data_IF_424430673616
#
_entry.id   IF_424430673616
#
_cell.length_a   1.000
_cell.length_b   1.000
_cell.length_c   1.000
_cell.angle_alpha   90.00
_cell.angle_beta   90.00
_cell.angle_gamma   90.00
#
_symmetry.space_group_name_H-M   'P 1'
#
loop_
_entity.id
_entity.type
_entity.pdbx_description
1 polymer ?
#
# COMPACT_ATOMS: atom_id res chain seq x y z
N UNK A 1 6.47 -0.65 -22.95
CA UNK A 1 5.90 -1.66 -21.83
C UNK A 1 4.71 -1.11 -21.14
N UNK A 2 3.98 -1.96 -20.28
CA UNK A 2 2.66 -1.79 -19.54
C UNK A 2 3.63 -1.57 -18.16
N UNK A 3 3.25 -0.18 -17.73
CA UNK A 3 4.16 0.27 -16.04
C UNK A 3 3.32 -0.74 -15.02
N UNK A 4 3.91 -1.07 -13.98
CA UNK A 4 3.38 -2.12 -12.99
C UNK A 4 3.49 -1.15 -11.64
N UNK A 5 3.00 -1.24 -10.44
CA UNK A 5 3.08 -0.37 -9.80
C UNK A 5 2.48 -1.46 -8.57
N UNK A 6 3.30 -1.63 -6.93
CA UNK A 6 2.66 -2.35 -6.10
C UNK A 6 1.81 -1.38 -4.87
N UNK A 7 0.13 -1.96 -4.93
CA UNK A 7 -0.49 -1.61 -3.91
C UNK A 7 -0.24 -2.42 -2.43
N UNK A 8 -0.37 -1.83 -1.28
CA UNK A 8 0.24 -2.48 0.06
C UNK A 8 -1.02 -1.96 0.38
N UNK A 9 -2.16 -2.54 1.59
CA UNK A 9 -2.90 -2.31 2.28
C UNK A 9 -2.41 -3.04 3.69
N UNK A 10 -2.14 -2.24 4.44
CA UNK A 10 -1.30 -2.15 5.74
C UNK A 10 -3.33 -2.50 6.40
N UNK A 11 -3.46 -3.63 7.09
CA UNK A 11 -4.35 -3.80 7.74
C UNK A 11 -4.15 -4.26 9.18
N UNK A 12 -4.99 -3.93 10.24
CA UNK A 12 -4.87 -4.62 11.54
C UNK A 12 -4.44 -5.92 12.12
N UNK A 13 -5.22 -6.74 11.45
CA UNK A 13 -5.24 -7.93 11.09
C UNK A 13 -3.82 -9.08 10.06
N UNK A 14 -4.09 -7.98 9.11
CA UNK A 14 -3.57 -9.01 7.48
C UNK A 14 -2.69 -7.65 7.23
N UNK A 15 -1.18 -8.01 6.83
CA UNK A 15 -0.60 -6.84 4.95
C UNK A 15 -1.37 -7.98 4.26
N UNK A 16 -1.73 -7.00 3.10
CA UNK A 16 -1.68 -7.05 1.58
C UNK A 16 -1.02 -6.51 0.54
N UNK A 17 -0.46 -7.42 -0.24
CA UNK A 17 0.13 -6.45 -1.61
C UNK A 17 -0.78 -7.44 -2.67
N UNK A 18 -0.59 -6.21 -3.75
CA UNK A 18 -0.91 -6.95 -5.03
C UNK A 18 -0.20 -5.65 -5.77
N UNK A 19 0.09 -6.68 -7.62
CA UNK A 19 0.62 -5.90 -8.25
C UNK A 19 -0.32 -5.53 -9.52
N UNK A 20 -0.62 -4.16 -9.52
CA UNK A 20 -1.60 -3.51 -10.76
C UNK A 20 -0.86 -2.47 -11.56
N UNK A 21 -1.25 -2.78 -13.19
CA UNK A 21 -0.96 -2.21 -14.12
C UNK A 21 -0.96 -0.80 -14.52
N UNK A 22 -0.90 -0.39 -15.13
CA UNK A 22 -1.20 1.36 -15.55
C UNK A 22 -3.18 1.55 -15.87
N UNK A 23 -3.55 0.64 -16.24
CA UNK A 23 -5.00 0.31 -16.00
C UNK A 23 -6.18 0.46 -15.37
N UNK A 24 -5.28 -0.16 -13.78
CA UNK A 24 -5.72 -0.52 -12.45
C UNK A 24 -6.02 -2.40 -12.34
N UNK A 25 -5.71 -3.23 -13.49
CA UNK A 25 -5.72 -4.43 -13.45
C UNK A 25 -5.05 -4.92 -12.69
N UNK A 26 -5.71 -6.06 -10.94
CA UNK A 26 -4.68 -6.39 -10.39
C UNK A 26 -4.20 -7.87 -11.24
N UNK A 27 -3.23 -7.70 -11.37
CA UNK A 27 -2.25 -9.24 -11.69
C UNK A 27 -1.79 -10.30 -11.08
N UNK A 28 -1.81 -9.70 -9.75
CA UNK A 28 -1.21 -10.58 -8.37
C UNK A 28 -1.68 -10.02 -7.39
N UNK A 29 -1.53 -10.82 -6.01
CA UNK A 29 -1.86 -10.60 -4.80
C UNK A 29 -1.15 -11.52 -4.06
N UNK A 30 -0.62 -11.44 -2.64
CA UNK A 30 0.03 -11.41 -1.79
C UNK A 30 -0.67 -11.42 0.21
N UNK A 31 -0.67 -12.21 0.55
CA UNK A 31 -1.22 -11.74 2.41
C UNK A 31 -0.43 -12.67 2.98
N UNK A 32 -0.02 -12.18 4.08
CA UNK A 32 0.77 -12.30 5.22
C UNK A 32 -0.45 -11.64 6.99
N UNK A 33 -0.29 -12.61 8.01
CA UNK A 33 -0.89 -11.84 9.12
C UNK A 33 -0.01 -11.08 9.46
N UNK A 34 -0.58 -10.09 9.98
CA UNK A 34 0.75 -8.99 10.76
C UNK A 34 0.91 -9.32 11.91
N UNK A 35 2.13 -8.83 12.21
CA UNK A 35 3.24 -9.93 13.42
C UNK A 35 3.83 -8.52 13.71
N UNK A 36 3.71 -7.69 14.25
CA UNK A 36 4.62 -6.38 14.62
C UNK A 36 5.27 -7.08 16.05
N UNK A 37 7.03 -6.98 15.49
CA UNK A 37 7.70 -6.78 16.71
C UNK A 37 8.43 -5.27 17.11
N UNK A 38 9.27 -5.15 15.76
CA UNK A 38 10.30 -3.67 15.41
C UNK A 38 9.88 -3.15 14.26
N UNK A 39 9.95 -2.13 14.53
CA UNK A 39 9.64 -0.72 12.67
C UNK A 39 10.41 -1.56 11.92
N UNK A 40 11.30 -1.96 12.15
CA UNK A 40 12.42 -2.41 10.56
C UNK A 40 11.89 -4.17 9.96
N UNK A 41 11.42 -4.60 11.40
CA UNK A 41 10.94 -6.11 10.82
C UNK A 41 9.40 -5.54 10.24
N UNK A 42 8.78 -4.71 10.44
CA UNK A 42 7.52 -3.96 9.61
C UNK A 42 7.55 -4.17 8.54
N UNK A 43 8.76 -3.26 8.65
CA UNK A 43 8.87 -2.63 6.63
C UNK A 43 9.56 -3.47 6.04
N UNK A 44 10.89 -4.52 6.80
CA UNK A 44 11.16 -5.82 6.16
C UNK A 44 9.80 -6.85 5.29
N UNK A 45 9.14 -7.26 5.78
CA UNK A 45 7.55 -7.88 6.26
C UNK A 45 7.19 -6.79 4.80
N UNK A 46 6.57 -5.65 5.27
CA UNK A 46 6.11 -5.27 3.75
C UNK A 46 6.94 -5.35 2.27
N UNK A 47 8.51 -5.25 2.76
CA UNK A 47 8.95 -5.23 1.43
C UNK A 47 9.29 -6.53 0.76
N UNK A 48 9.06 -7.65 1.90
CA UNK A 48 9.06 -9.03 1.52
C UNK A 48 7.55 -9.92 1.01
N UNK A 49 6.88 -9.00 1.60
CA UNK A 49 4.88 -9.25 0.17
C UNK A 49 5.36 -8.78 -0.85
N UNK A 50 5.85 -7.36 -1.16
CA UNK A 50 5.59 -6.83 -2.14
C UNK A 50 6.70 -7.33 -3.85
N UNK A 51 7.65 -8.46 -3.14
CA UNK A 51 8.76 -9.09 -3.84
C UNK A 51 7.77 -10.18 -4.02
N UNK A 52 7.16 -11.17 -3.39
CA UNK A 52 6.62 -12.38 -3.23
C UNK A 52 4.81 -11.62 -4.56
N UNK A 53 4.05 -10.52 -4.15
CA UNK A 53 3.06 -10.44 -5.31
C UNK A 53 4.24 -9.91 -6.75
N UNK A 54 5.13 -9.74 -6.70
CA UNK A 54 5.98 -9.09 -7.89
C UNK A 54 6.08 -10.71 -9.14
N UNK A 55 6.91 -11.35 -8.02
CA UNK A 55 6.93 -12.97 -8.65
C UNK A 55 5.86 -13.89 -9.10
N UNK A 56 4.71 -13.86 -7.98
CA UNK A 56 3.46 -14.03 -8.14
C UNK A 56 2.67 -13.65 -9.67
N UNK A 57 2.90 -12.36 -10.23
CA UNK A 57 2.85 -11.70 -11.20
C UNK A 57 3.63 -12.19 -12.44
N UNK A 58 4.68 -12.93 -12.03
CA UNK A 58 5.90 -13.00 -13.11
C UNK A 58 6.67 -12.00 -13.48
N UNK A 59 6.79 -10.68 -13.11
CA UNK A 59 7.92 -9.77 -12.96
C UNK A 59 9.03 -9.29 -11.70
N UNK A 60 10.10 -9.13 -12.25
CA UNK A 60 11.10 -8.67 -11.08
C UNK A 60 10.93 -7.69 -10.82
N UNK A 61 11.25 -7.26 -9.71
CA UNK A 61 11.63 -6.02 -8.65
C UNK A 61 11.93 -4.61 -9.32
N UNK A 62 12.97 -4.85 -10.62
CA UNK A 62 13.25 -3.82 -11.26
C UNK A 62 11.76 -3.40 -12.16
N UNK A 63 11.41 -3.83 -12.35
CA UNK A 63 10.16 -3.86 -12.75
C UNK A 63 9.06 -3.04 -12.50
N UNK A 64 9.39 -2.77 -11.29
CA UNK A 64 8.12 -1.86 -10.23
C UNK A 64 8.61 -0.68 -10.23
N UNK A 65 7.56 0.23 -11.02
CA UNK A 65 7.69 1.59 -11.07
C UNK A 65 7.48 2.58 -9.71
N UNK A 66 6.77 1.89 -9.12
CA UNK A 66 6.00 2.79 -7.37
C UNK A 66 5.52 1.66 -6.37
N UNK A 67 5.39 2.40 -5.59
CA UNK A 67 4.97 1.83 -4.37
C UNK A 67 3.94 2.45 -3.73
N UNK A 68 2.51 1.99 -3.56
CA UNK A 68 1.66 2.82 -2.87
C UNK A 68 1.35 2.40 -1.52
N UNK A 69 1.05 2.56 -0.41
CA UNK A 69 0.44 1.83 0.64
C UNK A 69 -0.50 2.71 1.70
N UNK A 70 -2.11 2.28 1.46
CA UNK A 70 -2.69 2.50 2.38
C UNK A 70 -2.74 2.51 3.88
N UNK A 71 -3.01 3.23 4.21
CA UNK A 71 -2.40 3.27 5.91
C UNK A 71 -3.99 3.62 7.18
N UNK A 72 -4.03 2.66 8.01
CA UNK A 72 -5.23 2.66 8.81
C UNK A 72 -4.93 4.04 9.84
N UNK A 73 -4.44 5.12 9.55
CA UNK A 73 -4.67 5.60 10.53
C UNK A 73 -3.70 7.25 9.41
N UNK A 74 -3.10 8.02 10.64
CA UNK A 74 -3.02 9.44 10.06
C UNK A 74 -1.11 9.70 9.31
N UNK A 75 -0.81 9.71 8.32
CA UNK A 75 0.00 9.97 7.57
C UNK A 75 0.62 11.23 7.11
N UNK A 76 1.92 11.55 6.95
CA UNK A 76 2.30 12.64 6.35
C UNK A 76 2.95 12.07 5.00
N UNK A 77 2.24 12.17 3.95
CA UNK A 77 1.56 11.92 2.44
C UNK A 77 3.39 13.30 1.65
N UNK A 78 3.99 13.65 2.35
CA UNK A 78 5.18 14.60 1.56
C UNK A 78 6.20 13.84 2.15
N UNK A 79 6.29 13.24 3.00
CA UNK A 79 7.59 12.28 3.55
C UNK A 79 7.68 11.50 3.92
N UNK A 80 6.57 10.95 3.81
CA UNK A 80 6.40 9.53 3.57
C UNK A 80 6.15 8.59 4.87
N UNK A 81 5.69 9.56 5.72
CA UNK A 81 6.02 8.99 7.32
C UNK A 81 4.61 8.58 7.71
N UNK A 82 4.54 7.80 8.27
CA UNK A 82 3.03 7.03 9.22
C UNK A 82 3.34 7.66 10.38
N UNK A 83 2.23 8.71 10.69
CA UNK A 83 2.34 9.81 11.97
C UNK A 83 1.79 8.91 13.02
N UNK A 84 0.41 8.25 13.04
CA UNK A 84 0.15 7.72 13.88
C UNK A 84 -1.17 6.55 12.98
N UNK A 85 -1.05 5.25 13.86
CA UNK A 85 -2.40 4.43 13.66
C UNK A 85 -3.14 3.92 15.02
N UNK A 86 -4.35 3.49 14.84
CA UNK A 86 -5.30 3.13 16.10
C UNK A 86 -5.05 1.54 16.74
N UNK A 87 -4.94 0.80 15.42
CA UNK A 87 -4.65 -0.94 15.60
C UNK A 87 -2.92 -1.45 15.60
N UNK A 88 -2.47 -0.86 15.40
CA UNK A 88 -0.77 -1.17 15.04
C UNK A 88 0.17 -0.09 15.99
N UNK A 89 0.97 -0.25 16.77
CA UNK A 89 2.24 0.23 17.66
C UNK A 89 2.89 1.28 16.80
N UNK A 90 2.13 2.10 15.36
CA UNK A 90 3.05 2.59 15.10
C UNK A 90 3.13 3.88 14.76
N UNK A 91 3.96 4.58 15.21
CA UNK A 91 4.28 5.89 15.54
C UNK A 91 5.32 6.87 14.98
N UNK A 92 5.21 7.97 14.34
CA UNK A 92 6.39 9.12 13.90
C UNK A 92 7.64 7.91 13.05
N UNK A 93 6.84 6.95 12.22
CA UNK A 93 7.39 6.29 11.42
C UNK A 93 7.62 6.51 9.53
N UNK A 94 9.09 6.83 9.55
CA UNK A 94 9.72 6.94 7.98
C UNK A 94 9.43 5.80 7.45
N UNK A 95 8.27 5.29 7.16
CA UNK A 95 8.27 4.15 6.08
C UNK A 95 8.57 4.16 5.00
N UNK A 96 8.46 4.89 4.05
CA UNK A 96 8.45 5.52 3.09
C UNK A 96 9.96 5.38 2.47
N UNK A 97 10.97 5.72 3.82
CA UNK A 97 12.90 6.15 3.27
C UNK A 97 12.95 4.36 3.72
N UNK A 98 12.68 4.42 4.94
CA UNK A 98 13.48 3.03 5.43
C UNK A 98 12.46 1.71 4.31
N UNK A 99 11.59 1.60 3.61
CA UNK A 99 11.02 0.93 2.50
C UNK A 99 12.14 0.84 1.14
N UNK A 100 12.40 2.00 1.12
CA UNK A 100 13.67 2.48 -0.27
C UNK A 100 14.69 1.66 -0.06
N UNK A 101 15.08 0.92 1.26
CA UNK A 101 16.27 0.25 1.44
C UNK A 101 16.24 -0.93 0.82
N UNK A 102 14.98 -1.80 0.75
CA UNK A 102 14.41 -2.66 -0.12
C UNK A 102 14.50 -2.90 -0.96
N UNK A 103 13.68 -1.69 -1.58
CA UNK A 103 13.24 -1.69 -2.78
C UNK A 103 13.15 0.07 -3.29
N UNK A 104 14.51 0.33 -4.04
CA UNK A 104 15.02 1.26 -4.44
C UNK A 104 14.11 1.82 -5.53
N UNK A 105 12.64 2.45 -5.07
CA UNK A 105 11.54 2.67 -5.87
C UNK A 105 11.17 4.00 -5.16
N UNK A 106 9.78 5.19 -6.04
CA UNK A 106 8.87 5.68 -5.51
C UNK A 106 8.06 5.42 -4.18
N UNK A 107 7.81 5.80 -3.31
CA UNK A 107 6.92 5.36 -2.09
C UNK A 107 5.95 6.33 -2.06
N UNK A 108 5.07 6.47 -2.26
CA UNK A 108 3.47 7.08 -1.28
C UNK A 108 2.68 6.54 -0.48
N UNK A 109 2.21 7.27 -0.02
CA UNK A 109 1.52 7.36 1.49
C UNK A 109 0.06 7.11 1.08
N UNK A 110 -1.14 7.00 1.78
CA UNK A 110 -2.38 7.69 1.90
C UNK A 110 -2.86 7.09 2.74
N UNK A 111 -4.29 7.48 3.61
CA UNK A 111 -4.73 6.87 4.45
C UNK A 111 -5.71 5.62 3.72
N UNK A 112 -5.99 4.63 4.18
CA UNK A 112 -6.52 3.46 3.74
C UNK A 112 -8.28 3.77 3.11
N UNK A 113 -8.89 4.43 4.02
CA UNK A 113 -10.20 4.87 2.99
C UNK A 113 -10.10 6.05 2.31
N UNK A 114 -9.11 6.90 2.10
CA UNK A 114 -8.85 7.58 1.29
C UNK A 114 -8.33 7.01 -0.18
N UNK A 115 -7.17 6.02 0.23
CA UNK A 115 -7.29 5.03 -1.17
C UNK A 115 -8.20 4.47 -2.26
N UNK A 116 -9.47 4.03 -0.97
CA UNK A 116 -10.40 3.15 -1.10
C UNK A 116 -11.33 4.32 -2.50
N UNK A 117 -11.28 5.40 -1.68
CA UNK A 117 -12.30 6.40 -2.66
C UNK A 117 -11.45 6.64 -3.99
N UNK A 118 -10.12 6.95 -3.90
CA UNK A 118 -9.79 7.16 -5.09
C UNK A 118 -9.61 5.68 -5.63
N UNK A 119 -9.53 4.66 -5.41
CA UNK A 119 -9.87 3.26 -6.36
C UNK A 119 -11.13 3.58 -7.24
N UNK A 120 -12.59 3.56 -6.50
CA UNK A 120 -13.80 3.61 -6.45
C UNK A 120 -13.94 4.97 -7.60
N UNK A 121 -13.30 6.16 -7.38
CA UNK A 121 -13.09 7.41 -8.53
C UNK A 121 -12.64 6.67 -9.65
N UNK A 122 -12.07 6.33 -10.13
CA UNK A 122 -10.65 5.80 -10.96
C UNK A 122 -11.36 4.92 -12.22
N UNK A 123 -11.45 4.09 -11.42
CA UNK A 123 -11.75 2.39 -11.71
C UNK A 123 -13.11 1.85 -11.31
N UNK A 124 -13.62 2.04 -10.24
CA UNK A 124 -14.60 1.22 -9.84
C UNK A 124 -15.90 2.22 -10.11
N UNK A 125 -17.18 2.25 -8.83
CA UNK A 125 -18.73 3.01 -8.92
C UNK A 125 -18.71 4.21 -9.65
N UNK A 126 -17.81 4.89 -8.66
CA UNK A 126 -17.23 6.35 -8.91
C UNK A 126 -16.69 7.21 -10.15
N UNK A 127 -16.64 6.40 -11.57
CA UNK A 127 -16.37 6.42 -12.72
C UNK A 127 -16.97 7.40 -12.97
N UNK A 128 -16.29 8.80 -13.74
CA UNK A 128 -17.34 9.96 -14.36
C UNK A 128 -17.75 10.50 -13.51
N UNK A 129 -17.88 10.61 -11.73
CA UNK A 129 -18.77 10.99 -11.27
C UNK A 129 -18.14 12.51 -11.03
N UNK A 130 -18.89 13.53 -10.78
CA UNK A 130 -18.33 15.03 -9.95
C UNK A 130 -17.38 14.38 -8.80
N UNK A 131 -18.42 14.12 -8.31
CA UNK A 131 -17.97 14.37 -6.72
C UNK A 131 -18.55 13.07 -6.20
N UNK A 132 -17.85 12.60 -5.33
CA UNK A 132 -17.93 10.52 -4.14
C UNK A 132 -17.36 10.92 -2.92
N UNK A 133 -18.58 10.43 -2.25
CA UNK A 133 -18.39 9.96 -1.16
C UNK A 133 -17.96 8.13 -0.64
N UNK A 134 -17.56 8.10 0.01
CA UNK A 134 -17.10 7.02 0.19
C UNK A 134 -17.01 6.28 1.98
N UNK A 135 -17.76 5.65 1.55
CA UNK A 135 -18.27 5.41 3.62
C UNK A 135 -17.26 3.67 4.10
N UNK A 136 -16.72 3.30 4.48
CA UNK A 136 -15.95 2.21 4.52
C UNK A 136 -16.75 1.55 6.53
N UNK A 137 -16.70 0.57 6.57
CA UNK A 137 -17.36 -0.27 7.62
C UNK A 137 -16.21 -1.37 7.90
N UNK A 138 -16.25 -1.04 9.15
CA UNK A 138 -15.11 -1.98 9.75
C UNK A 138 -14.92 -2.25 10.73
N UNK A 139 -13.91 -2.50 11.71
CA UNK A 139 -13.32 -2.69 12.94
C UNK A 139 -12.53 -1.05 13.27
N UNK A 140 -12.48 0.01 12.89
CA UNK A 140 -11.99 1.18 12.72
C UNK A 140 -10.76 1.51 12.33
#
# INVERSE_FOLDING_TARGET
MSKKYVGIDIGGTNLKAGVVDETGTLLSAAKTPLQFTTPEAFVETLAGLSRQAAEAAGIGAEEICAVGMGVPGEVDTEHGTILYTCNIPLADLPVGALFRRYLDVPVYLENDANCAALAEYWAGAGKGCHSLIVVTLGTG
#
